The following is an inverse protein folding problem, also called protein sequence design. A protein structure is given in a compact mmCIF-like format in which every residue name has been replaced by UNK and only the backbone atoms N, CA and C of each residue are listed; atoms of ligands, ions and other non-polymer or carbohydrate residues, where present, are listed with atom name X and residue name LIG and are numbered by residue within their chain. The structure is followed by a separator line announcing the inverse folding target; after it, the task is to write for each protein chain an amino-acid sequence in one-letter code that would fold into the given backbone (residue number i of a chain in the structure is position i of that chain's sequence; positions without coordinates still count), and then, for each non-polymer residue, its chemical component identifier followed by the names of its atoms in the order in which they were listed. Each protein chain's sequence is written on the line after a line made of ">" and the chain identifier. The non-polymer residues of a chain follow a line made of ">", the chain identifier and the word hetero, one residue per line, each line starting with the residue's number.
data_IF_604145793233
#
_entry.id   IF_604145793233
#
_cell.length_a   1.000
_cell.length_b   1.000
_cell.length_c   1.000
_cell.angle_alpha   90.00
_cell.angle_beta   90.00
_cell.angle_gamma   90.00
#
_symmetry.space_group_name_H-M   'P 1'
#
loop_
_entity.id
_entity.type
_entity.pdbx_description
1 polymer ?
#
# COMPACT_ATOMS: atom_id res chain seq x y z
N UNK A 1 15.62 4.21 1.79
CA UNK A 1 14.47 3.54 2.37
C UNK A 1 13.44 3.24 2.46
N UNK A 2 13.16 1.25 1.94
CA UNK A 2 11.91 0.47 1.99
C UNK A 2 11.10 0.81 3.02
N UNK A 3 9.55 1.08 2.98
CA UNK A 3 8.82 1.30 3.88
C UNK A 3 7.59 -0.26 3.96
N UNK A 4 7.71 -0.99 5.18
CA UNK A 4 7.12 -2.20 5.61
C UNK A 4 5.97 -1.77 6.02
N UNK A 5 4.82 -2.13 5.35
CA UNK A 5 3.05 -1.32 5.63
C UNK A 5 2.42 -3.19 6.16
N UNK A 6 2.23 -3.50 6.75
CA UNK A 6 1.26 -4.34 7.67
C UNK A 6 -0.23 -3.95 7.87
N UNK A 7 -1.23 -4.57 7.23
CA UNK A 7 -2.85 -3.79 7.70
C UNK A 7 -3.47 -5.42 7.33
N UNK A 8 -4.63 -5.40 8.42
CA UNK A 8 -5.72 -6.31 8.17
C UNK A 8 -6.55 -5.91 7.26
N UNK A 9 -6.65 -6.76 6.06
CA UNK A 9 -7.38 -7.12 5.41
C UNK A 9 -8.23 -8.51 5.09
N UNK A 10 -9.48 -9.08 4.89
CA UNK A 10 -10.44 -9.47 5.21
C UNK A 10 -9.80 -10.65 6.32
N UNK A 11 -9.70 -9.85 7.48
CA UNK A 11 -9.61 -10.69 8.79
C UNK A 11 -8.24 -11.50 8.69
N UNK A 12 -7.01 -11.09 7.42
CA UNK A 12 -5.93 -11.84 7.48
C UNK A 12 -4.66 -10.44 7.57
N UNK A 13 -3.63 -10.72 7.70
CA UNK A 13 -2.35 -9.93 8.25
C UNK A 13 -2.25 -9.49 6.65
N UNK A 14 -1.85 -8.77 6.01
CA UNK A 14 -1.08 -8.48 4.84
C UNK A 14 -0.03 -7.83 4.70
N UNK A 15 1.18 -7.50 4.02
CA UNK A 15 2.30 -7.31 4.18
C UNK A 15 2.78 -6.71 2.67
N UNK A 16 3.01 -5.27 2.42
CA UNK A 16 3.42 -5.13 1.17
C UNK A 16 4.85 -3.65 1.67
N UNK A 17 5.96 -4.22 0.66
CA UNK A 17 7.02 -3.76 0.46
C UNK A 17 6.65 -2.23 -0.42
N UNK A 18 6.32 -1.27 0.41
CA UNK A 18 6.66 0.31 -0.33
C UNK A 18 7.90 0.76 -0.62
N UNK A 19 7.88 0.92 -1.77
CA UNK A 19 8.87 1.80 -2.16
C UNK A 19 8.82 3.00 -2.86
N UNK A 20 8.75 3.91 -3.01
CA UNK A 20 8.72 5.69 -3.12
C UNK A 20 9.84 5.64 -4.24
N UNK A 21 9.22 5.50 -5.82
CA UNK A 21 9.97 6.10 -6.79
C UNK A 21 10.63 7.61 -7.36
N UNK A 22 9.10 8.29 -8.16
CA UNK A 22 9.34 9.72 -8.21
C UNK A 22 7.76 10.41 -8.07
N UNK A 23 7.91 11.96 -7.80
CA UNK A 23 7.13 12.85 -7.87
C UNK A 23 5.42 11.97 -6.53
N UNK A 24 5.95 11.32 -5.46
CA UNK A 24 4.43 11.03 -4.59
C UNK A 24 4.25 9.58 -5.36
N UNK A 25 4.66 8.87 -5.87
CA UNK A 25 4.63 7.42 -6.61
C UNK A 25 5.10 6.44 -6.00
N UNK A 26 4.17 5.74 -5.18
CA UNK A 26 4.04 4.60 -4.19
C UNK A 26 4.28 3.27 -4.94
N UNK A 27 5.03 1.91 -5.45
CA UNK A 27 5.09 0.85 -5.34
C UNK A 27 4.64 0.22 -4.55
N UNK A 28 3.97 -0.79 -4.56
CA UNK A 28 3.91 -1.49 -2.80
C UNK A 28 4.15 -2.66 -3.76
N UNK A 29 4.69 -3.45 -2.96
CA UNK A 29 4.39 -5.28 -3.68
C UNK A 29 4.43 -5.92 -2.35
N UNK A 30 3.16 -7.19 -2.68
CA UNK A 30 3.19 -7.90 -1.23
C UNK A 30 4.12 -8.72 -0.94
N UNK A 31 4.46 -8.67 -0.02
CA UNK A 31 5.77 -9.31 1.03
C UNK A 31 6.07 -10.66 0.98
N UNK A 32 4.12 -11.34 1.02
CA UNK A 32 4.22 -12.81 1.11
C UNK A 32 3.39 -13.50 0.16
N UNK A 33 4.49 -14.58 0.02
CA UNK A 33 3.53 -15.40 -0.95
C UNK A 33 1.77 -15.63 -0.80
N UNK A 34 1.73 -15.95 -2.08
CA UNK A 34 0.41 -16.33 -2.28
C UNK A 34 0.06 -17.93 -2.51
N UNK A 35 -0.32 -18.44 -2.13
CA UNK A 35 -0.98 -20.18 -2.27
C UNK A 35 -1.72 -20.14 -3.62
N UNK A 36 -1.65 -21.13 -3.95
CA UNK A 36 -2.65 -20.85 -5.36
C UNK A 36 -3.89 -21.81 -5.10
N UNK A 37 -4.88 -20.78 -5.42
CA UNK A 37 -6.36 -20.80 -5.25
C UNK A 37 -6.92 -20.38 -4.16
N UNK A 38 -6.05 -19.24 -3.36
CA UNK A 38 -6.45 -18.05 -2.35
C UNK A 38 -7.87 -17.76 -2.99
N UNK A 39 -9.07 -18.09 -2.36
CA UNK A 39 -10.14 -17.59 -2.81
C UNK A 39 -10.29 -15.78 -2.57
N UNK A 40 -9.73 -15.51 -1.75
CA UNK A 40 -8.99 -13.62 -1.05
C UNK A 40 -7.94 -13.46 -2.07
N UNK A 41 -7.74 -13.52 -4.01
CA UNK A 41 -6.93 -13.13 -4.74
C UNK A 41 -5.92 -11.86 -3.67
N UNK A 42 -4.90 -11.69 -3.32
CA UNK A 42 -4.22 -10.00 -2.93
C UNK A 42 -3.97 -9.22 -4.71
N UNK A 43 -3.73 -8.35 -4.87
CA UNK A 43 -2.82 -7.65 -5.73
C UNK A 43 -1.51 -8.12 -5.50
N UNK A 44 -0.28 -8.45 -6.47
CA UNK A 44 0.85 -8.76 -5.90
C UNK A 44 1.62 -7.42 -5.93
N UNK A 45 1.16 -6.41 -7.10
CA UNK A 45 1.83 -4.91 -7.31
C UNK A 45 0.81 -4.16 -7.03
N UNK A 46 0.88 -2.73 -6.56
CA UNK A 46 0.35 -1.72 -6.31
C UNK A 46 0.47 -1.13 -7.15
N UNK A 47 0.54 -0.01 -7.43
CA UNK A 47 0.68 1.28 -7.70
C UNK A 47 -0.41 2.44 -7.43
N UNK A 48 0.23 3.09 -6.29
CA UNK A 48 -0.52 4.23 -5.54
C UNK A 48 0.21 5.80 -5.62
N UNK A 49 -0.39 6.88 -6.63
CA UNK A 49 -0.15 8.09 -6.44
C UNK A 49 -0.75 9.04 -5.99
N UNK A 50 0.42 9.68 -5.70
CA UNK A 50 -0.46 11.09 -5.09
C UNK A 50 -0.52 12.58 -6.27
N UNK A 51 -1.81 12.44 -6.72
CA UNK A 51 -2.19 13.90 -7.57
C UNK A 51 -2.50 14.95 -6.73
N UNK A 52 -1.44 15.70 -6.05
CA UNK A 52 -1.87 17.15 -5.44
C UNK A 52 -2.67 16.14 -3.64
N UNK A 53 -3.92 16.70 -3.53
CA UNK A 53 -4.18 15.88 -2.05
C UNK A 53 -5.07 14.28 -2.90
N UNK A 54 -5.00 14.18 -3.94
CA UNK A 54 -6.11 12.78 -4.08
C UNK A 54 -4.82 11.95 -4.25
N UNK A 55 -5.58 10.56 -3.86
CA UNK A 55 -4.58 9.40 -3.50
C UNK A 55 -5.75 8.60 -4.98
N UNK A 56 -4.82 8.36 -5.91
CA UNK A 56 -4.82 7.26 -6.92
C UNK A 56 -4.64 6.17 -7.54
N UNK A 57 -4.74 5.05 -7.08
CA UNK A 57 -4.50 3.29 -7.06
C UNK A 57 -4.96 2.94 -8.69
N UNK A 58 -4.06 2.19 -9.07
CA UNK A 58 -4.69 1.20 -10.24
C UNK A 58 -5.86 -0.21 -10.22
N UNK A 59 -6.20 0.12 -9.09
CA UNK A 59 -6.95 -1.10 -8.29
C UNK A 59 -8.47 -0.63 -8.57
N UNK A 60 -9.29 -0.93 -9.09
CA UNK A 60 -10.66 -0.19 -9.00
C UNK A 60 -11.26 -1.68 -8.15
N UNK A 61 -10.93 -2.60 -7.97
CA UNK A 61 -12.02 -3.75 -7.16
C UNK A 61 -11.56 -4.05 -5.93
N UNK A 62 -10.58 -3.24 -5.20
CA UNK A 62 -9.49 -3.19 -4.03
C UNK A 62 -9.58 -1.81 -3.31
N UNK A 63 -10.74 -0.91 -3.48
CA UNK A 63 -10.80 0.16 -2.44
C UNK A 63 -10.32 0.15 -1.34
N UNK A 64 -10.98 -0.73 -0.48
CA UNK A 64 -11.09 -0.70 0.69
C UNK A 64 -9.26 -1.37 1.22
N UNK A 65 -8.99 -1.97 0.32
CA UNK A 65 -7.08 -2.25 0.70
C UNK A 65 -6.41 -1.13 0.21
N UNK A 66 -6.29 -0.76 -0.91
CA UNK A 66 -6.02 0.66 -1.25
C UNK A 66 -5.66 1.57 0.19
N UNK A 67 -7.27 2.34 0.47
CA UNK A 67 -7.34 3.08 1.47
C UNK A 67 -6.39 2.99 2.69
N UNK A 68 -7.07 1.69 3.00
CA UNK A 68 -5.41 1.18 3.93
C UNK A 68 -4.08 1.35 3.79
N UNK A 69 -3.94 1.19 2.92
CA UNK A 69 -2.75 0.57 2.41
C UNK A 69 -2.56 2.49 2.58
N UNK A 70 -2.89 3.10 1.54
CA UNK A 70 -2.90 4.78 1.41
C UNK A 70 -2.93 5.72 2.99
N UNK A 71 -3.44 5.25 4.12
CA UNK A 71 -3.53 5.88 5.29
C UNK A 71 -2.50 5.72 5.82
N UNK A 72 -1.61 4.00 5.73
CA UNK A 72 -0.02 4.01 6.89
C UNK A 72 0.48 4.90 6.03
N UNK A 73 0.75 5.03 4.45
CA UNK A 73 1.45 6.02 4.02
C UNK A 73 1.54 7.03 4.27
N UNK A 74 0.39 7.47 4.57
CA UNK A 74 0.16 9.19 5.30
C UNK A 74 0.74 9.08 6.68
N UNK A 75 0.17 8.49 7.39
CA UNK A 75 0.82 8.58 8.70
C UNK A 75 2.66 8.44 8.59
N UNK A 76 2.77 7.67 8.54
CA UNK A 76 4.20 7.25 7.68
C UNK A 76 5.06 8.50 7.23
N UNK A 77 4.90 8.72 6.24
CA UNK A 77 4.66 10.57 5.95
C UNK A 77 4.91 11.56 7.39
N UNK A 78 4.02 11.83 7.76
CA UNK A 78 3.42 12.81 8.63
C UNK A 78 4.38 12.26 9.74
N UNK A 79 4.66 11.47 10.63
CA UNK A 79 5.46 11.00 11.56
C UNK A 79 7.18 11.49 11.19
N UNK A 80 7.66 11.45 9.90
CA UNK A 80 8.81 11.81 9.03
C UNK A 80 8.77 12.88 9.37
N UNK A 81 7.43 13.58 8.80
CA UNK A 81 7.55 15.33 8.59
C UNK A 81 8.05 15.95 9.69
N UNK A 82 7.36 15.34 10.94
CA UNK A 82 7.33 15.92 12.11
C UNK A 82 8.80 15.76 13.04
N UNK A 83 9.41 15.02 12.36
CA UNK A 83 11.08 14.62 13.33
C UNK A 83 12.09 15.28 12.50
N UNK A 84 11.72 15.67 11.57
CA UNK A 84 12.94 16.88 10.70
C UNK A 84 13.11 18.25 10.92
#
# INVERSE_FOLDING_TARGET
>A
MGLLISISYNDQPVTYNVTLHEDEVYHLRLAQRQEEGNKNYLPEKIVIRRKGKIWISDLENYNELVEKLTTEICNFQFINKLSA
#
